data_IF_196372178315
#
_entry.id   IF_196372178315
#
_cell.length_a   1.000
_cell.length_b   1.000
_cell.length_c   1.000
_cell.angle_alpha   90.00
_cell.angle_beta   90.00
_cell.angle_gamma   90.00
#
_symmetry.space_group_name_H-M   'P 1'
#
loop_
_entity.id
_entity.type
_entity.pdbx_description
1 polymer ?
#
# COMPACT_ATOMS: atom_id res chain seq x y z
N UNK A 1 -33.63 19.03 42.38
CA UNK A 1 -32.03 19.63 42.27
C UNK A 1 -31.41 18.41 41.67
N UNK A 2 -31.10 18.76 39.93
CA UNK A 2 -30.24 17.98 39.58
C UNK A 2 -28.73 17.04 39.98
N UNK A 3 -28.86 15.69 40.17
CA UNK A 3 -27.42 15.16 40.13
C UNK A 3 -27.21 14.24 39.09
N UNK A 4 -26.83 14.80 37.85
CA UNK A 4 -26.31 13.46 36.67
C UNK A 4 -24.93 13.41 37.34
N UNK A 5 -24.16 12.25 37.06
CA UNK A 5 -22.61 12.12 37.01
C UNK A 5 -22.24 11.66 35.94
N UNK A 6 -21.59 12.58 35.50
CA UNK A 6 -20.93 12.45 34.24
C UNK A 6 -19.88 11.42 33.68
N UNK A 7 -21.01 10.12 33.68
CA UNK A 7 -19.60 9.51 32.43
C UNK A 7 -18.87 9.70 31.47
N UNK A 8 -17.85 10.10 31.20
CA UNK A 8 -17.04 10.17 30.18
C UNK A 8 -16.62 9.60 29.77
N UNK A 9 -17.02 8.01 29.40
CA UNK A 9 -16.31 6.94 28.74
C UNK A 9 -15.16 7.32 27.81
N UNK A 10 -13.76 6.70 28.10
CA UNK A 10 -12.81 7.05 27.48
C UNK A 10 -12.79 6.20 26.17
N UNK A 11 -13.45 7.05 25.13
CA UNK A 11 -12.99 7.02 23.89
C UNK A 11 -11.54 6.18 23.21
N UNK A 12 -10.99 5.44 23.50
CA UNK A 12 -9.69 4.39 23.09
C UNK A 12 -9.67 4.20 21.64
N UNK A 13 -10.06 4.75 20.72
CA UNK A 13 -9.87 4.82 19.40
C UNK A 13 -9.03 5.04 19.00
N UNK A 14 -8.01 4.56 19.16
CA UNK A 14 -6.71 4.31 18.07
C UNK A 14 -6.88 3.64 16.88
N UNK A 15 -7.48 4.13 16.20
CA UNK A 15 -7.45 4.17 14.56
C UNK A 15 -5.80 3.57 14.52
N UNK A 16 -4.63 2.94 13.86
CA UNK A 16 -3.84 2.80 13.24
C UNK A 16 -3.92 3.49 12.13
N UNK A 17 -3.81 4.84 12.34
CA UNK A 17 -3.55 5.17 10.68
C UNK A 17 -2.18 4.44 10.16
N UNK A 18 -2.38 4.15 8.61
CA UNK A 18 -1.31 3.91 7.98
C UNK A 18 0.01 5.12 8.03
N UNK A 19 0.93 5.01 9.15
CA UNK A 19 1.86 6.36 9.12
C UNK A 19 2.74 6.12 7.48
N UNK A 20 2.71 7.58 7.01
CA UNK A 20 3.06 7.43 6.43
C UNK A 20 4.80 7.77 6.49
N UNK A 21 5.54 6.62 6.29
CA UNK A 21 6.90 6.84 6.31
C UNK A 21 7.91 7.02 4.82
N UNK A 22 8.17 8.27 4.32
CA UNK A 22 8.56 8.80 3.42
C UNK A 22 10.44 8.04 2.70
N UNK A 23 11.37 7.79 4.35
CA UNK A 23 12.53 6.90 3.89
C UNK A 23 12.39 5.67 3.61
N UNK A 24 10.82 4.67 4.42
CA UNK A 24 10.76 3.36 4.14
C UNK A 24 10.15 3.57 2.53
N UNK A 25 9.14 4.07 2.14
CA UNK A 25 8.88 4.27 0.80
C UNK A 25 9.72 4.08 -0.05
N UNK A 26 10.73 5.27 -0.43
CA UNK A 26 11.85 5.55 -1.01
C UNK A 26 12.95 4.15 -1.08
N UNK A 27 13.22 3.38 0.13
CA UNK A 27 13.65 1.96 0.39
C UNK A 27 12.69 1.12 -0.96
N UNK A 28 11.78 1.04 -0.67
CA UNK A 28 10.88 -0.19 -1.40
C UNK A 28 10.97 0.32 -2.73
N UNK A 29 11.11 1.83 -3.42
CA UNK A 29 11.12 2.38 -4.47
C UNK A 29 12.21 1.84 -5.41
N UNK A 30 13.70 1.75 -4.52
CA UNK A 30 14.88 1.32 -4.74
C UNK A 30 14.97 -0.09 -5.26
N UNK A 31 14.41 -0.97 -3.82
CA UNK A 31 14.46 -1.83 -3.75
C UNK A 31 13.66 -3.19 -4.26
N UNK A 32 12.40 -2.55 -5.50
CA UNK A 32 11.32 -2.70 -6.46
C UNK A 32 11.94 -4.00 -7.10
N UNK A 33 12.29 -3.59 -8.29
CA UNK A 33 13.29 -4.44 -9.10
C UNK A 33 13.61 -5.86 -8.37
N UNK A 34 14.17 -5.68 -7.49
CA UNK A 34 14.98 -6.82 -6.33
C UNK A 34 13.90 -7.57 -6.16
N UNK A 35 12.78 -7.18 -5.67
CA UNK A 35 11.67 -8.05 -5.07
C UNK A 35 10.96 -8.68 -6.36
N UNK A 36 10.46 -7.78 -7.63
CA UNK A 36 10.45 -8.78 -8.64
C UNK A 36 10.93 -10.02 -9.38
N UNK A 37 12.51 -9.77 -9.27
CA UNK A 37 13.45 -10.53 -9.27
C UNK A 37 13.46 -11.98 -8.42
N UNK A 38 12.82 -11.74 -7.53
CA UNK A 38 13.08 -12.40 -6.14
C UNK A 38 11.89 -13.25 -6.06
N UNK A 39 10.62 -13.09 -6.09
CA UNK A 39 9.03 -13.33 -6.46
C UNK A 39 8.97 -14.28 -7.61
N UNK A 40 9.16 -13.36 -9.21
CA UNK A 40 9.24 -13.98 -9.98
C UNK A 40 10.56 -14.58 -11.03
N UNK A 41 10.75 -15.86 -10.56
CA UNK A 41 12.33 -16.36 -11.06
C UNK A 41 12.53 -15.86 -12.45
N UNK A 42 11.72 -15.70 -13.46
CA UNK A 42 11.64 -15.36 -14.62
C UNK A 42 10.75 -13.52 -15.24
N UNK A 43 11.61 -12.61 -14.43
CA UNK A 43 10.72 -11.47 -14.01
C UNK A 43 10.97 -11.04 -15.22
N UNK A 44 12.48 -11.14 -15.86
CA UNK A 44 12.94 -10.52 -17.30
C UNK A 44 12.18 -10.87 -18.40
N UNK A 45 11.64 -11.70 -18.08
CA UNK A 45 10.81 -12.52 -19.33
C UNK A 45 9.39 -11.58 -19.22
N UNK A 46 8.82 -11.40 -17.90
CA UNK A 46 7.58 -11.07 -17.87
C UNK A 46 7.23 -9.48 -18.00
N UNK A 47 8.26 -8.73 -17.28
CA UNK A 47 8.60 -6.96 -17.32
C UNK A 47 8.89 -6.68 -17.90
N UNK A 48 9.01 -5.27 -18.60
CA UNK A 48 9.91 -4.79 -19.36
C UNK A 48 10.60 -3.91 -18.11
N UNK A 49 11.85 -4.30 -17.20
CA UNK A 49 12.27 -4.02 -16.30
C UNK A 49 13.11 -2.79 -16.94
N UNK A 50 13.73 -2.24 -18.15
CA UNK A 50 13.89 -1.20 -18.91
C UNK A 50 12.98 0.00 -18.54
N UNK A 51 12.00 -0.35 -18.61
CA UNK A 51 11.23 1.09 -18.39
C UNK A 51 11.23 1.32 -16.75
N UNK A 52 10.67 2.96 -16.52
CA UNK A 52 9.77 3.22 -15.12
C UNK A 52 8.94 2.44 -14.67
N UNK A 53 9.41 2.15 -13.40
CA UNK A 53 7.62 1.72 -12.94
C UNK A 53 6.77 3.17 -12.06
N UNK A 54 5.07 2.82 -12.41
CA UNK A 54 4.63 4.13 -12.10
C UNK A 54 4.31 3.91 -10.64
N UNK A 55 4.10 4.69 -9.46
CA UNK A 55 3.35 4.89 -8.19
C UNK A 55 1.99 5.05 -7.85
N UNK A 56 1.04 4.59 -8.11
CA UNK A 56 -0.11 4.72 -7.58
C UNK A 56 -0.76 5.19 -6.43
N UNK A 57 -0.12 6.08 -5.98
CA UNK A 57 -0.27 6.25 -4.40
C UNK A 57 -1.58 6.57 -4.02
N UNK A 58 -2.53 7.41 -4.98
CA UNK A 58 -4.12 7.67 -5.12
C UNK A 58 -4.80 7.08 -5.23
N UNK A 59 -4.49 6.08 -6.38
CA UNK A 59 -5.51 5.35 -6.61
C UNK A 59 -5.71 4.39 -5.57
N UNK A 60 -4.31 3.94 -4.70
CA UNK A 60 -4.03 3.23 -3.63
C UNK A 60 -4.79 3.78 -2.20
N UNK A 61 -4.94 4.96 -2.07
CA UNK A 61 -6.19 5.48 -1.42
C UNK A 61 -7.71 5.02 -1.42
N UNK A 62 -8.00 5.38 -2.74
CA UNK A 62 -9.43 5.14 -3.59
C UNK A 62 -9.95 3.77 -3.13
N UNK A 63 -8.78 2.37 -3.34
CA UNK A 63 -9.26 1.23 -3.45
C UNK A 63 -9.50 1.05 -2.01
N UNK A 64 -8.32 1.70 -1.14
CA UNK A 64 -8.22 0.80 0.19
C UNK A 64 -8.48 1.95 1.15
N UNK A 65 -9.90 2.63 0.92
CA UNK A 65 -10.35 3.64 1.83
C UNK A 65 -9.92 2.81 3.42
N UNK A 66 -10.05 4.44 4.19
CA UNK A 66 -9.39 4.21 5.83
C UNK A 66 -10.70 3.45 6.57
N UNK A 67 -10.66 2.35 6.47
CA UNK A 67 -12.25 1.90 7.44
C UNK A 67 -12.36 1.84 9.19
N UNK A 68 -12.99 2.74 9.46
CA UNK A 68 -13.02 2.54 11.11
C UNK A 68 -13.50 1.37 11.27
N UNK A 69 -13.66 0.32 11.28
CA UNK A 69 -13.92 -0.44 11.66
C UNK A 69 -13.00 -1.80 11.10
N UNK A 70 -12.14 -2.70 11.65
CA UNK A 70 -11.20 -3.61 11.16
C UNK A 70 -12.02 -4.70 11.57
N UNK A 71 -12.61 -5.29 10.51
CA UNK A 71 -12.86 -6.41 9.87
C UNK A 71 -12.52 -6.52 8.46
N UNK A 72 -11.38 -6.72 8.10
CA UNK A 72 -10.78 -7.43 6.84
C UNK A 72 -9.71 -6.31 6.18
N UNK A 73 -8.89 -5.81 7.40
CA UNK A 73 -7.86 -5.02 7.04
C UNK A 73 -6.55 -5.21 6.02
N UNK A 74 -6.40 -4.72 4.61
CA UNK A 74 -5.54 -5.51 4.00
C UNK A 74 -4.24 -3.88 4.66
N UNK A 75 -2.94 -4.24 4.94
CA UNK A 75 -1.78 -2.85 4.88
C UNK A 75 -1.15 -2.91 3.70
N UNK A 76 -1.39 -2.03 2.91
CA UNK A 76 -0.78 -2.26 1.40
C UNK A 76 0.10 -1.18 1.32
N UNK A 77 1.43 -0.60 1.38
CA UNK A 77 2.21 0.61 1.33
C UNK A 77 2.64 1.19 -0.30
N UNK A 78 2.13 0.51 -1.10
CA UNK A 78 2.51 1.04 -2.29
C UNK A 78 1.56 0.00 -3.16
N UNK A 79 1.45 0.76 -4.20
CA UNK A 79 0.25 -0.34 -5.33
C UNK A 79 1.39 0.69 -6.32
N UNK A 80 1.64 -0.21 -7.48
CA UNK A 80 3.22 -0.25 -8.70
C UNK A 80 1.77 -0.82 -9.97
N UNK A 81 2.19 0.16 -10.83
CA UNK A 81 2.30 -0.35 -12.51
C UNK A 81 2.87 -0.66 -12.81
N UNK A 82 3.24 -1.40 -13.56
CA UNK A 82 4.17 -2.43 -14.54
C UNK A 82 3.90 -2.26 -15.63
N UNK A 83 4.89 -2.56 -16.91
CA UNK A 83 4.60 -2.80 -17.83
C UNK A 83 5.35 -4.38 -18.38
N UNK A 84 4.76 -5.01 -19.17
CA UNK A 84 5.29 -6.24 -19.79
C UNK A 84 6.09 -6.29 -20.59
N UNK A 85 6.89 -7.44 -20.99
CA UNK A 85 7.67 -7.57 -22.13
C UNK A 85 7.02 -7.84 -23.53
N UNK A 86 6.71 -7.13 -24.53
CA UNK A 86 5.82 -7.77 -25.85
C UNK A 86 6.10 -8.91 -26.03
N UNK A 87 4.65 -9.95 -25.97
CA UNK A 87 5.21 -11.49 -26.47
C UNK A 87 5.28 -11.24 -28.05
N UNK A 88 6.32 -11.75 -27.94
CA UNK A 88 6.77 -11.92 -29.79
C UNK A 88 5.88 -13.07 -30.60
N UNK A 89 4.50 -12.89 -30.31
CA UNK A 89 3.86 -14.26 -30.91
C UNK A 89 1.90 -13.02 -30.77
N UNK A 90 2.33 -11.58 -31.25
CA UNK A 90 1.35 -11.10 -31.40
C UNK A 90 1.26 -9.89 -32.20
#
# INVERSE_FOLDING_TARGET
MAHAQPEITMSLQSSKEAVDDPLWKSVLEQTFVHFLTFFFPEADKIFDLSKKFVYLDKELQSMFPPKPHNKGVRYVDKLVRVQLVPSPDL
#
